data_IF_005540299108
#
_entry.id   IF_005540299108
#
_cell.length_a   1.000
_cell.length_b   1.000
_cell.length_c   1.000
_cell.angle_alpha   90.00
_cell.angle_beta   90.00
_cell.angle_gamma   90.00
#
_symmetry.space_group_name_H-M   'P 1'
#
loop_
_entity.id
_entity.type
_entity.pdbx_description
1 polymer ?
#
# COMPACT_ATOMS: atom_id res chain seq x y z
N UNK A 1 28.09 22.42 -13.71
CA UNK A 1 27.11 21.74 -14.02
C UNK A 1 26.18 21.39 -13.03
N UNK A 2 25.30 22.72 -13.38
CA UNK A 2 23.61 22.62 -12.21
C UNK A 2 23.01 22.25 -13.49
N UNK A 3 22.67 21.00 -13.59
CA UNK A 3 21.47 20.21 -14.76
C UNK A 3 20.05 20.15 -13.79
N UNK A 4 20.18 20.63 -12.52
CA UNK A 4 18.93 19.78 -11.89
C UNK A 4 17.98 21.36 -11.38
N UNK A 5 16.87 21.12 -11.97
CA UNK A 5 15.85 22.32 -11.36
C UNK A 5 14.53 21.76 -10.74
N UNK A 6 14.21 22.68 -10.01
CA UNK A 6 12.67 21.52 -9.31
C UNK A 6 11.43 21.86 -10.00
N UNK A 7 10.59 21.24 -10.47
CA UNK A 7 9.12 21.26 -10.80
C UNK A 7 8.42 21.15 -9.97
N UNK A 8 7.31 21.87 -10.56
CA UNK A 8 6.25 22.12 -9.25
C UNK A 8 5.51 20.60 -8.93
N UNK A 9 4.64 20.58 -8.37
CA UNK A 9 3.56 19.43 -7.70
C UNK A 9 2.50 19.31 -8.35
N UNK A 10 1.67 18.64 -8.99
CA UNK A 10 0.42 18.69 -9.59
C UNK A 10 -0.18 17.44 -9.28
N UNK A 11 -1.92 17.03 -9.17
CA UNK A 11 -2.41 16.15 -9.14
C UNK A 11 -3.11 15.51 -10.46
N UNK A 12 -2.26 14.22 -10.42
CA UNK A 12 -3.23 13.63 -11.43
C UNK A 12 -4.01 12.66 -11.31
N UNK A 13 -4.63 11.92 -11.69
CA UNK A 13 -5.59 10.75 -11.85
C UNK A 13 -4.63 9.60 -12.15
N UNK A 14 -4.69 8.64 -11.28
CA UNK A 14 -4.39 7.58 -11.06
C UNK A 14 -3.75 6.71 -12.10
N UNK A 15 -4.74 6.25 -13.13
CA UNK A 15 -4.06 5.74 -14.60
C UNK A 15 -3.12 6.97 -15.27
N UNK A 16 -2.89 8.33 -14.63
CA UNK A 16 -1.88 8.97 -15.78
C UNK A 16 -0.67 8.96 -14.67
N UNK A 17 -0.40 8.34 -13.15
CA UNK A 17 0.46 8.07 -12.33
C UNK A 17 2.07 7.41 -12.63
N UNK A 18 1.72 6.50 -13.72
CA UNK A 18 2.87 5.67 -14.48
C UNK A 18 3.73 6.35 -14.68
N UNK A 19 5.41 6.40 -14.34
CA UNK A 19 6.21 6.77 -15.13
C UNK A 19 6.54 8.23 -14.13
N UNK A 20 5.55 8.72 -13.08
CA UNK A 20 5.88 9.80 -12.52
C UNK A 20 6.09 9.62 -11.07
N UNK A 21 6.82 10.77 -10.07
CA UNK A 21 7.41 10.10 -9.44
C UNK A 21 6.37 10.89 -8.29
N UNK A 22 6.68 10.19 -6.98
CA UNK A 22 5.90 10.78 -6.04
C UNK A 22 6.23 12.31 -5.91
N UNK A 23 5.34 13.25 -5.59
CA UNK A 23 5.79 14.28 -4.53
C UNK A 23 5.90 14.10 -2.93
N UNK A 24 5.63 13.36 -2.36
CA UNK A 24 5.30 13.34 -0.59
C UNK A 24 5.23 11.43 -0.70
N UNK A 25 5.27 11.08 0.44
CA UNK A 25 5.21 9.73 1.20
C UNK A 25 3.62 9.61 0.89
N UNK A 26 3.15 8.43 0.74
CA UNK A 26 1.81 7.79 0.65
C UNK A 26 1.57 6.65 2.17
N UNK A 27 0.66 6.76 2.89
CA UNK A 27 0.20 5.66 4.12
C UNK A 27 -1.02 5.63 3.92
N UNK A 28 -1.14 4.05 4.16
CA UNK A 28 -2.51 3.64 4.41
C UNK A 28 -3.28 4.15 5.72
N UNK A 29 -4.59 4.34 4.54
CA UNK A 29 -5.12 4.54 6.30
C UNK A 29 -6.22 3.67 6.94
N UNK A 30 -5.96 2.63 6.28
CA UNK A 30 -6.95 1.01 6.67
C UNK A 30 -5.37 -0.46 6.57
N UNK A 31 -5.70 -0.90 7.57
CA UNK A 31 -4.76 -2.46 7.95
C UNK A 31 -5.11 -3.08 6.64
N UNK A 32 -4.47 -4.31 6.12
CA UNK A 32 -4.87 -4.78 4.99
C UNK A 32 -4.35 -6.09 5.30
N UNK A 33 -5.22 -7.31 5.15
CA UNK A 33 -6.61 -7.14 5.44
C UNK A 33 -7.07 -6.23 6.63
N UNK A 34 -8.62 -5.79 6.83
CA UNK A 34 -9.15 -5.16 7.47
C UNK A 34 -9.60 -6.05 8.55
N UNK A 35 -9.55 -7.44 8.49
CA UNK A 35 -9.83 -8.26 9.72
C UNK A 35 -9.08 -9.42 9.59
N UNK A 36 -9.16 -10.43 10.65
CA UNK A 36 -8.92 -11.62 9.90
C UNK A 36 -8.99 -12.93 9.43
N UNK A 37 -8.68 -12.64 7.96
CA UNK A 37 -8.91 -13.61 7.09
C UNK A 37 -8.48 -14.64 6.89
N UNK A 38 -8.41 -15.97 6.99
CA UNK A 38 -8.34 -17.13 6.38
C UNK A 38 -7.43 -16.93 4.90
N UNK A 39 -6.02 -17.30 5.55
CA UNK A 39 -5.29 -17.50 4.11
C UNK A 39 -5.19 -18.23 3.10
N UNK A 40 -6.00 -19.63 3.09
CA UNK A 40 -5.95 -20.79 2.82
C UNK A 40 -7.25 -21.28 3.36
N UNK A 41 -7.89 -22.91 2.52
CA UNK A 41 -8.95 -23.11 3.13
C UNK A 41 -8.75 -23.99 4.09
N UNK A 42 -9.69 -24.35 4.75
CA UNK A 42 -9.82 -25.24 6.45
C UNK A 42 -10.53 -25.18 7.54
N UNK A 43 -10.26 -25.51 8.20
CA UNK A 43 -11.10 -25.24 9.70
C UNK A 43 -10.37 -24.43 10.60
N UNK A 44 -11.29 -23.33 11.01
CA UNK A 44 -10.77 -22.06 12.35
C UNK A 44 -11.16 -23.68 13.47
N UNK A 45 -9.78 -23.78 13.91
CA UNK A 45 -9.05 -24.14 15.42
C UNK A 45 -8.92 -23.14 16.42
N UNK A 46 -8.85 -23.30 17.51
CA UNK A 46 -7.93 -22.88 18.56
C UNK A 46 -6.94 -23.48 18.82
N UNK A 47 -6.04 -22.36 18.65
CA UNK A 47 -4.31 -23.27 18.44
C UNK A 47 -4.16 -24.23 19.89
N UNK A 48 -4.50 -23.37 21.40
CA UNK A 48 -4.39 -24.01 22.67
C UNK A 48 -5.21 -25.51 22.87
N UNK A 49 -6.04 -25.71 21.78
CA UNK A 49 -6.44 -27.07 21.98
C UNK A 49 -6.03 -28.01 21.28
N UNK A 50 -4.80 -27.71 20.77
CA UNK A 50 -3.73 -28.97 19.62
C UNK A 50 -2.43 -28.83 21.19
N UNK A 51 -2.17 -30.06 20.88
CA UNK A 51 -0.95 -30.73 21.61
C UNK A 51 0.24 -30.98 20.91
#
# INVERSE_FOLDING_TARGET
>A
MNSTFTLEVEFVKLNHSLDRVLACDVRSDTDMPPFNRAAMDGYACRRADWQ
#
